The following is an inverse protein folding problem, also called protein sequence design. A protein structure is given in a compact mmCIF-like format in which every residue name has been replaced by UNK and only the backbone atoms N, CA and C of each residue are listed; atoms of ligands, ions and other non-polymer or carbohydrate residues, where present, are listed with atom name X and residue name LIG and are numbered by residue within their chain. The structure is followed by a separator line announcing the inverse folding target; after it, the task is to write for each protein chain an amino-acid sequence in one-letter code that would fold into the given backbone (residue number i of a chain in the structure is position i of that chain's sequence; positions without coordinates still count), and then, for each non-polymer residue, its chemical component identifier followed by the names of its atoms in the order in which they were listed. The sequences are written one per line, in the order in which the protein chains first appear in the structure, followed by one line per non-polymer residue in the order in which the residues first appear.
data_IF_656103450479
#
_entry.id   IF_656103450479
#
_cell.length_a   1.000
_cell.length_b   1.000
_cell.length_c   1.000
_cell.angle_alpha   90.00
_cell.angle_beta   90.00
_cell.angle_gamma   90.00
#
_symmetry.space_group_name_H-M   'P 1'
#
loop_
_entity.id
_entity.type
_entity.pdbx_description
1 polymer ?
#
# COMPACT_ATOMS: atom_id res chain seq x y z
N UNK A 1 2.06 -14.87 -0.44
CA UNK A 1 2.29 -14.41 -1.81
C UNK A 1 2.23 -12.97 -1.87
N UNK A 2 2.60 -12.18 -2.65
CA UNK A 2 2.63 -11.02 -2.83
C UNK A 2 0.97 -10.54 -3.49
N UNK A 3 0.05 -9.59 -3.23
CA UNK A 3 -1.33 -9.61 -3.47
C UNK A 3 -1.43 -7.83 -3.32
N UNK A 4 -1.97 -7.12 -4.30
CA UNK A 4 -2.73 -5.57 -4.21
C UNK A 4 -4.14 -5.91 -3.89
N UNK A 5 -4.53 -4.88 -3.21
CA UNK A 5 -5.92 -4.61 -2.75
C UNK A 5 -6.04 -2.50 -2.66
N UNK A 6 -7.39 -1.90 -3.35
CA UNK A 6 -6.99 -0.36 -3.01
C UNK A 6 -8.07 -0.45 -2.01
N UNK A 7 -8.08 0.98 -0.92
CA UNK A 7 -9.04 0.58 -0.15
C UNK A 7 -9.24 2.53 0.30
N UNK A 8 -10.64 2.77 0.18
CA UNK A 8 -11.12 4.14 0.36
C UNK A 8 -12.31 4.98 1.77
N UNK A 9 -11.52 5.46 2.42
CA UNK A 9 -12.22 5.34 3.72
C UNK A 9 -11.93 6.75 4.82
N UNK A 10 -12.00 7.90 3.57
CA UNK A 10 -12.18 9.36 4.42
C UNK A 10 -10.46 9.48 3.59
N UNK A 11 -10.06 10.54 4.64
CA UNK A 11 -8.57 10.93 4.46
C UNK A 11 -7.55 9.73 4.06
N UNK A 12 -6.86 9.86 3.48
CA UNK A 12 -5.95 8.61 2.80
C UNK A 12 -4.94 8.84 4.06
N UNK A 13 -4.26 9.74 4.47
CA UNK A 13 -3.46 9.54 5.68
C UNK A 13 -3.58 9.12 6.85
N UNK A 14 -5.07 9.04 7.51
CA UNK A 14 -5.13 8.02 8.34
C UNK A 14 -4.94 6.19 7.93
N UNK A 15 -5.68 5.90 6.53
CA UNK A 15 -6.10 4.93 6.11
C UNK A 15 -4.50 4.13 5.95
N UNK A 16 -3.44 4.96 5.55
CA UNK A 16 -2.05 4.99 5.10
C UNK A 16 -1.59 3.98 6.28
N UNK A 17 -1.62 4.99 7.36
CA UNK A 17 -0.99 4.72 8.64
C UNK A 17 -1.66 3.53 9.43
N UNK A 18 -2.87 3.29 8.85
CA UNK A 18 -3.59 2.31 9.50
C UNK A 18 -3.25 0.60 9.05
N UNK A 19 -3.37 0.37 7.88
CA UNK A 19 -2.95 -0.45 7.27
C UNK A 19 -1.09 -0.48 7.11
N UNK A 20 -0.29 0.12 7.25
CA UNK A 20 1.16 0.22 7.56
C UNK A 20 1.56 -0.60 8.87
N UNK A 21 0.67 -0.30 9.54
CA UNK A 21 1.09 -0.94 10.95
C UNK A 21 0.52 -2.49 11.04
N UNK A 22 -0.43 -3.29 10.32
CA UNK A 22 -0.85 -4.14 10.27
C UNK A 22 0.75 -5.17 9.56
N UNK A 23 0.82 -6.33 10.49
CA UNK A 23 1.57 -7.32 10.16
C UNK A 23 1.37 -8.00 9.23
N UNK A 24 2.18 -8.08 8.06
CA UNK A 24 2.00 -8.76 6.81
C UNK A 24 1.58 -7.86 5.69
N UNK A 25 1.22 -6.74 6.28
CA UNK A 25 1.55 -5.28 4.98
C UNK A 25 2.79 -5.55 4.82
N UNK A 26 3.34 -4.93 3.33
CA UNK A 26 4.42 -4.81 2.73
C UNK A 26 4.85 -3.27 2.64
N UNK A 27 3.38 -2.66 1.95
CA UNK A 27 3.25 -1.15 1.77
C UNK A 27 1.95 -0.47 1.59
N UNK A 28 2.21 0.18 1.43
CA UNK A 28 0.78 1.45 1.81
C UNK A 28 0.90 2.24 0.98
N UNK A 29 0.08 2.92 -0.16
CA UNK A 29 0.44 4.27 -1.04
C UNK A 29 -0.53 4.89 -0.88
N UNK A 30 -0.95 6.61 -0.67
CA UNK A 30 -1.63 7.48 -0.77
C UNK A 30 -1.38 7.25 -2.08
N UNK A 31 -3.14 7.35 -2.80
CA UNK A 31 -3.42 8.11 -4.09
C UNK A 31 -5.02 7.97 -4.65
N UNK A 32 -5.02 8.54 -5.81
CA UNK A 32 -6.75 8.45 -6.56
C UNK A 32 -6.94 7.18 -7.18
N UNK A 33 -8.00 7.41 -7.29
CA UNK A 33 -7.98 5.78 -7.72
C UNK A 33 -10.20 6.12 -7.82
N UNK A 34 -9.98 5.61 -9.18
CA UNK A 34 -12.10 5.26 -9.28
C UNK A 34 -12.78 6.45 -9.74
N UNK A 35 -11.69 7.56 -10.27
CA UNK A 35 -12.56 8.89 -11.30
C UNK A 35 -12.26 8.45 -12.63
N UNK A 36 -12.72 9.60 -13.52
CA UNK A 36 -13.08 9.39 -15.06
C UNK A 36 -11.62 10.35 -15.65
N UNK A 37 -10.46 10.58 -14.88
CA UNK A 37 -9.75 11.73 -16.07
C UNK A 37 -8.25 11.21 -15.33
N UNK A 38 -7.41 11.31 -16.01
CA UNK A 38 -5.57 10.86 -16.01
C UNK A 38 -5.03 11.77 -15.29
N UNK A 39 -4.24 11.11 -14.27
CA UNK A 39 -3.34 12.20 -13.44
C UNK A 39 -3.70 12.85 -12.90
N UNK A 40 -4.32 12.69 -11.99
CA UNK A 40 -5.07 13.80 -10.72
C UNK A 40 -4.24 14.01 -9.73
N UNK A 41 -3.84 15.11 -9.83
CA UNK A 41 -2.99 16.26 -8.57
C UNK A 41 -4.33 16.37 -7.50
N UNK A 42 -3.80 16.14 -6.37
CA UNK A 42 -4.51 16.40 -5.07
C UNK A 42 -5.58 17.41 -4.91
N UNK A 43 -4.76 19.13 -5.63
CA UNK A 43 -5.96 19.98 -6.14
C UNK A 43 -7.18 20.06 -6.51
N UNK A 44 -6.82 19.17 -8.44
CA UNK A 44 -8.15 18.65 -8.79
C UNK A 44 -9.25 18.35 -8.34
N UNK A 45 -8.70 16.93 -7.06
CA UNK A 45 -9.87 16.06 -6.75
C UNK A 45 -10.37 17.10 -5.74
N UNK A 46 -9.84 17.62 -4.73
CA UNK A 46 -10.39 18.93 -4.24
C UNK A 46 -10.83 19.69 -4.62
N UNK A 47 -10.60 19.86 -6.00
CA UNK A 47 -11.83 20.88 -6.95
C UNK A 47 -13.04 20.68 -7.19
N UNK A 48 -12.91 19.55 -7.79
CA UNK A 48 -14.37 18.35 -8.06
C UNK A 48 -15.30 17.80 -6.79
N UNK A 49 -15.04 17.75 -5.61
CA UNK A 49 -15.31 16.54 -4.79
C UNK A 49 -16.56 17.33 -4.33
N UNK A 50 -17.49 18.28 -4.86
CA UNK A 50 -18.63 18.47 -4.64
C UNK A 50 -19.55 18.30 -5.83
N UNK A 51 -18.55 17.55 -7.00
CA UNK A 51 -19.47 17.22 -8.20
C UNK A 51 -20.24 16.23 -8.13
N UNK A 52 -21.71 16.19 -8.46
CA UNK A 52 -21.90 15.55 -8.61
C UNK A 52 -22.90 14.71 -9.51
N UNK A 53 -22.15 14.76 -10.65
CA UNK A 53 -22.28 14.77 -12.49
C UNK A 53 -22.04 13.36 -12.79
N UNK A 54 -20.89 12.77 -12.14
CA UNK A 54 -20.67 11.39 -11.85
C UNK A 54 -21.27 10.62 -10.72
N UNK A 55 -21.91 11.30 -9.37
CA UNK A 55 -22.79 10.81 -8.56
C UNK A 55 -23.88 9.92 -9.06
N UNK A 56 -24.30 10.90 -10.25
CA UNK A 56 -26.23 10.39 -11.11
C UNK A 56 -25.66 8.69 -11.49
N UNK A 57 -24.55 8.04 -12.41
CA UNK A 57 -24.78 7.60 -12.70
C UNK A 57 -24.43 6.26 -11.60
N UNK A 58 -23.95 6.70 -10.38
CA UNK A 58 -24.10 5.01 -9.62
C UNK A 58 -25.68 5.04 -9.17
N UNK A 59 -26.12 6.12 -8.80
CA UNK A 59 -27.78 5.73 -8.56
C UNK A 59 -28.42 5.36 -9.56
N UNK A 60 -28.24 6.05 -11.12
CA UNK A 60 -28.42 5.30 -12.24
C UNK A 60 -28.14 3.69 -12.53
N UNK A 61 -26.89 3.01 -12.03
CA UNK A 61 -27.21 1.51 -11.99
C UNK A 61 -27.79 0.96 -10.71
N UNK A 62 -28.06 1.46 -10.14
CA UNK A 62 -29.22 1.12 -9.10
C UNK A 62 -30.80 1.43 -9.28
N UNK A 63 -30.92 2.42 -10.34
CA UNK A 63 -32.59 2.30 -10.73
C UNK A 63 -33.07 3.59 -10.16
N UNK A 64 -32.45 4.79 -9.88
CA UNK A 64 -33.03 5.95 -9.57
C UNK A 64 -33.15 7.03 -10.82
N UNK A 65 -34.14 7.62 -11.44
CA UNK A 65 -34.01 8.44 -12.46
C UNK A 65 -34.29 10.20 -11.85
N UNK A 66 -33.23 10.69 -12.66
CA UNK A 66 -33.95 12.07 -13.84
C UNK A 66 -32.25 12.48 -14.26
N UNK A 67 -32.55 13.09 -15.75
CA UNK A 67 -31.46 13.63 -16.32
C UNK A 67 -30.89 14.90 -16.25
N UNK A 68 -29.41 14.97 -16.17
CA UNK A 68 -29.11 16.07 -16.33
C UNK A 68 -28.16 16.93 -17.87
N UNK A 69 -28.56 17.95 -17.98
CA UNK A 69 -27.64 18.43 -19.37
C UNK A 69 -25.87 18.24 -19.09
N UNK A 70 -25.95 17.98 -20.73
CA UNK A 70 -24.25 17.61 -20.96
C UNK A 70 -23.33 19.08 -21.11
N UNK A 71 -22.73 18.78 -19.48
CA UNK A 71 -21.69 18.99 -19.51
C UNK A 71 -20.53 18.02 -18.92
N UNK A 72 -19.30 17.47 -19.98
CA UNK A 72 -18.62 16.63 -19.38
C UNK A 72 -18.81 16.24 -18.14
N UNK A 73 -19.15 15.06 -18.39
CA UNK A 73 -19.65 14.32 -16.75
C UNK A 73 -18.66 13.91 -16.52
N UNK A 74 -17.92 14.29 -15.24
CA UNK A 74 -16.80 14.04 -14.54
C UNK A 74 -17.06 12.92 -13.34
N UNK A 75 -16.45 11.82 -13.27
CA UNK A 75 -16.42 11.46 -11.96
C UNK A 75 -14.87 11.72 -11.27
N UNK A 76 -15.62 11.95 -10.10
CA UNK A 76 -14.26 12.44 -9.36
C UNK A 76 -13.25 10.93 -8.73
N UNK A 77 -11.97 11.70 -8.39
CA UNK A 77 -11.37 10.36 -8.13
C UNK A 77 -11.60 10.48 -6.34
N UNK A 78 -11.48 8.96 -5.70
CA UNK A 78 -11.80 9.50 -4.06
C UNK A 78 -10.32 9.04 -3.80
N UNK A 79 -9.62 9.52 -2.50
CA UNK A 79 -8.64 9.06 -2.13
C UNK A 79 -8.34 7.77 -1.40
N UNK A 80 -7.83 7.37 -1.70
CA UNK A 80 -7.42 5.71 -1.64
C UNK A 80 -6.15 5.49 -1.07
N UNK A 81 -5.72 3.67 -0.48
CA UNK A 81 -4.66 3.73 -0.07
C UNK A 81 -4.70 2.26 -0.97
N UNK A 82 -3.45 2.39 -1.53
CA UNK A 82 -3.39 0.39 -2.70
C UNK A 82 -2.27 -0.35 -1.39
N UNK A 83 -2.62 -0.78 -0.81
CA UNK A 83 -2.35 -1.96 -0.11
C UNK A 83 -1.37 -2.97 -0.49
N UNK A 84 -0.17 -3.47 -0.76
CA UNK A 84 0.51 -4.67 -0.65
C UNK A 84 0.52 -5.28 0.28
N UNK A 85 0.56 -6.74 0.26
CA UNK A 85 0.45 -7.38 1.79
C UNK A 85 0.46 -9.02 1.06
N UNK A 86 1.50 -9.53 2.10
CA UNK A 86 1.99 -11.16 1.85
C UNK A 86 0.80 -11.57 2.26
N UNK A 87 0.08 -12.34 1.54
CA UNK A 87 -1.15 -13.10 1.71
C UNK A 87 -0.80 -14.61 2.43
N UNK A 88 0.66 -14.86 3.12
CA UNK A 88 0.66 -16.06 3.57
C UNK A 88 0.91 -15.44 5.07
N UNK A 89 0.77 -14.34 5.10
CA UNK A 89 0.95 -13.68 6.87
C UNK A 89 -0.89 -12.83 7.38
N UNK A 90 -1.09 -12.02 6.03
CA UNK A 90 -2.43 -11.63 6.66
C UNK A 90 -3.07 -12.06 5.52
N UNK A 91 -4.44 -12.29 5.69
CA UNK A 91 -5.57 -12.69 4.92
C UNK A 91 -6.23 -11.62 4.14
N UNK A 92 -6.51 -11.59 3.23
CA UNK A 92 -7.49 -10.60 2.34
C UNK A 92 -8.52 -10.34 2.98
N UNK A 93 -9.21 -11.54 3.97
CA UNK A 93 -10.19 -11.09 5.41
C UNK A 93 -9.79 -10.40 6.34
N UNK A 94 -8.86 -10.78 6.98
CA UNK A 94 -8.52 -9.67 7.65
C UNK A 94 -8.15 -7.79 7.42
N UNK A 95 -7.67 -7.86 5.91
CA UNK A 95 -7.63 -6.35 5.36
C UNK A 95 -8.65 -5.66 4.87
N UNK A 96 -9.72 -6.78 4.73
CA UNK A 96 -11.14 -6.16 4.04
C UNK A 96 -11.89 -6.16 5.70
N UNK A 97 -12.03 -6.62 6.41
CA UNK A 97 -12.33 -6.69 7.85
C UNK A 97 -12.17 -5.47 9.23
N UNK A 98 -10.98 -5.08 8.56
CA UNK A 98 -9.94 -3.98 9.04
C UNK A 98 -10.84 -2.99 8.65
N UNK A 99 -10.82 -2.54 6.75
CA UNK A 99 -11.11 -1.48 6.71
C UNK A 99 -12.84 -1.20 6.94
N UNK A 100 -13.90 -1.91 7.06
CA UNK A 100 -14.70 -2.08 7.35
C UNK A 100 -15.19 -1.57 8.50
N UNK A 101 -14.31 -1.63 9.59
CA UNK A 101 -14.11 -1.47 11.06
C UNK A 101 -13.42 -0.12 11.46
N UNK A 102 -12.92 0.71 9.95
CA UNK A 102 -12.19 1.70 10.06
C UNK A 102 -12.60 3.00 10.07
N UNK A 103 -14.00 3.16 9.49
CA UNK A 103 -14.70 4.06 8.79
C UNK A 103 -16.01 3.59 9.63
N UNK A 104 -17.06 4.70 8.70
CA UNK A 104 -17.78 4.77 8.94
C UNK A 104 -18.63 4.43 7.04
N UNK A 105 -18.89 3.66 6.84
CA UNK A 105 -19.40 3.03 5.46
C UNK A 105 -20.84 3.09 4.93
N UNK A 106 -21.59 4.01 5.80
CA UNK A 106 -22.65 3.99 5.60
C UNK A 106 -22.81 5.42 5.20
N UNK A 107 -22.01 6.80 5.49
CA UNK A 107 -21.81 7.80 5.10
C UNK A 107 -21.71 7.81 3.88
N UNK A 108 -22.56 8.92 2.33
CA UNK A 108 -21.87 8.96 1.60
C UNK A 108 -21.76 10.43 1.30
N UNK A 109 -20.61 10.11 0.46
CA UNK A 109 -19.61 11.35 0.33
C UNK A 109 -19.21 11.96 1.06
N UNK A 110 -18.51 11.26 2.17
CA UNK A 110 -17.65 11.73 2.96
C UNK A 110 -17.77 10.90 4.41
N UNK A 111 -16.38 11.46 5.20
CA UNK A 111 -16.43 10.40 6.59
C UNK A 111 -16.36 11.67 7.62
N UNK A 112 -17.03 11.61 8.80
CA UNK A 112 -17.11 12.58 9.56
C UNK A 112 -17.49 13.94 9.37
N UNK A 113 -16.56 14.72 9.20
CA UNK A 113 -16.43 16.29 8.92
C UNK A 113 -15.71 16.44 7.51
N UNK A 114 -15.11 15.45 7.03
CA UNK A 114 -14.51 15.34 5.86
C UNK A 114 -15.76 15.02 4.89
N UNK A 115 -16.43 16.15 4.58
CA UNK A 115 -17.50 16.10 3.03
C UNK A 115 -16.79 16.11 1.94
N UNK A 116 -16.81 15.46 0.93
CA UNK A 116 -16.68 15.64 -0.13
C UNK A 116 -16.41 13.87 -1.16
N UNK A 117 -17.00 14.10 -2.58
CA UNK A 117 -17.11 12.84 -3.21
C UNK A 117 -15.58 12.42 -2.95
N UNK A 118 -14.51 12.82 -2.90
CA UNK A 118 -13.00 12.04 -2.41
C UNK A 118 -13.12 11.65 -1.30
N UNK A 119 -13.84 11.64 -0.28
CA UNK A 119 -13.52 10.84 1.10
C UNK A 119 -14.72 9.88 0.90
N UNK A 120 -15.55 9.25 -0.12
CA UNK A 120 -16.27 8.32 0.10
C UNK A 120 -15.49 7.08 0.26
N UNK A 121 -16.25 6.14 0.82
CA UNK A 121 -16.11 4.75 1.12
C UNK A 121 -16.30 3.95 -0.13
N UNK A 122 -15.08 3.28 -0.63
CA UNK A 122 -14.88 2.22 -1.56
C UNK A 122 -13.68 1.57 -1.27
N UNK A 123 -13.87 -0.20 -2.11
CA UNK A 123 -12.81 -1.43 -2.36
C UNK A 123 -13.01 -1.48 -3.42
N UNK A 124 -11.33 -1.44 -3.91
CA UNK A 124 -10.70 -2.08 -5.11
C UNK A 124 -10.29 -3.11 -5.60
N UNK A 125 -10.61 -4.33 -5.76
CA UNK A 125 -10.35 -5.54 -6.34
C UNK A 125 -9.43 -5.69 -7.10
N UNK A 126 -7.94 -6.89 -7.26
CA UNK A 126 -7.34 -7.28 -8.17
C UNK A 126 -7.66 -8.38 -8.74
N UNK A 127 -8.37 -9.41 -8.20
CA UNK A 127 -8.91 -10.69 -8.36
C UNK A 127 -10.08 -11.55 -7.50
N UNK A 128 -10.83 -12.40 -8.26
CA UNK A 128 -11.49 -12.70 -8.34
C UNK A 128 -11.75 -12.96 -6.78
N UNK A 129 -11.12 -13.92 -5.98
CA UNK A 129 -11.25 -14.69 -4.58
C UNK A 129 -11.30 -13.14 -3.35
N UNK A 130 -10.32 -12.04 -3.88
CA UNK A 130 -10.82 -10.66 -3.32
C UNK A 130 -12.17 -10.13 -3.26
N UNK A 131 -12.46 -10.43 -4.64
CA UNK A 131 -14.02 -9.85 -4.76
C UNK A 131 -15.21 -10.51 -4.00
N UNK A 132 -14.52 -11.97 -4.22
CA UNK A 132 -15.55 -12.68 -3.20
C UNK A 132 -15.10 -12.45 -2.09
N UNK A 133 -14.26 -12.47 -1.04
CA UNK A 133 -14.30 -11.57 0.34
C UNK A 133 -14.87 -10.33 0.36
N UNK A 134 -14.78 -9.65 -0.21
CA UNK A 134 -15.24 -8.33 -0.55
C UNK A 134 -16.79 -8.83 -0.10
N UNK A 135 -17.66 -9.05 -1.13
CA UNK A 135 -18.62 -9.43 -0.83
C UNK A 135 -19.38 -9.90 0.11
N UNK A 136 -18.67 -11.35 0.98
CA UNK A 136 -18.68 -11.83 1.88
C UNK A 136 -19.11 -10.97 3.41
N UNK A 137 -18.28 -10.36 3.06
CA UNK A 137 -17.54 -9.21 4.35
C UNK A 137 -18.77 -8.11 4.40
N UNK A 138 -18.71 -7.84 3.24
CA UNK A 138 -19.73 -6.76 3.23
C UNK A 138 -21.34 -7.29 3.76
N UNK A 139 -21.90 -8.45 3.44
CA UNK A 139 -23.02 -8.79 3.60
C UNK A 139 -23.15 -8.98 4.93
N UNK A 140 -21.98 -9.84 5.70
CA UNK A 140 -21.45 -9.43 7.09
C UNK A 140 -21.65 -8.79 8.40
N UNK A 141 -20.96 -7.14 7.52
CA UNK A 141 -21.02 -6.07 8.64
C UNK A 141 -22.21 -5.64 8.22
N UNK A 142 -23.06 -5.16 6.92
CA UNK A 142 -24.64 -4.81 6.91
C UNK A 142 -25.27 -5.13 8.11
N UNK A 143 -25.12 -6.68 8.38
CA UNK A 143 -25.98 -7.04 8.94
C UNK A 143 -25.70 -6.40 10.61
N UNK A 144 -24.42 -6.41 11.17
CA UNK A 144 -24.24 -5.99 12.30
C UNK A 144 -24.21 -4.49 12.53
N UNK A 145 -23.91 -3.50 11.05
CA UNK A 145 -24.76 -2.31 11.43
C UNK A 145 -25.47 -2.03 11.73
N UNK A 146 -26.63 -2.60 11.26
CA UNK A 146 -28.24 -2.99 10.98
C UNK A 146 -28.51 -2.61 12.60
N UNK A 147 -28.38 -3.87 13.09
CA UNK A 147 -28.08 -4.13 14.62
C UNK A 147 -27.32 -3.12 15.78
N UNK A 148 -27.00 -1.90 15.40
CA UNK A 148 -26.45 -1.14 15.94
C UNK A 148 -27.13 0.61 15.11
N UNK A 149 -28.20 0.29 14.57
CA UNK A 149 -28.98 1.46 13.74
C UNK A 149 -28.50 2.03 13.18
N UNK A 150 -27.43 2.12 12.56
CA UNK A 150 -26.43 2.38 11.23
C UNK A 150 -27.75 2.07 10.40
N UNK A 151 -27.40 2.87 9.00
CA UNK A 151 -27.95 2.77 7.55
C UNK A 151 -26.87 1.57 6.67
N UNK A 152 -27.90 1.66 5.63
CA UNK A 152 -26.92 0.69 4.34
C UNK A 152 -25.70 1.15 4.40
N UNK A 153 -25.12 0.74 3.77
CA UNK A 153 -23.69 0.20 3.14
C UNK A 153 -24.01 1.43 1.92
N UNK A 154 -22.71 2.02 1.62
CA UNK A 154 -23.39 2.92 0.34
C UNK A 154 -21.64 2.98 -0.15
N UNK A 155 -20.99 1.99 0.59
CA UNK A 155 -18.98 1.46 -0.32
C UNK A 155 -19.51 0.90 -1.58
N UNK A 156 -18.57 1.83 -2.36
CA UNK A 156 -18.62 1.60 -3.86
C UNK A 156 -17.42 0.45 -4.30
N UNK A 157 -17.82 -0.75 -4.69
CA UNK A 157 -17.37 -1.99 -4.63
C UNK A 157 -17.34 -2.49 -6.09
N UNK A 158 -15.89 -2.31 -6.86
CA UNK A 158 -15.47 -2.26 -8.03
C UNK A 158 -14.09 -2.86 -8.33
N UNK A 159 -13.87 -3.82 -9.53
CA UNK A 159 -12.21 -3.98 -10.04
C UNK A 159 -11.75 -2.85 -9.94
N UNK A 160 -10.34 -2.64 -9.10
CA UNK A 160 -8.99 -1.57 -9.64
C UNK A 160 -8.80 -1.23 -10.77
N UNK A 161 -9.40 -0.32 -11.07
CA UNK A 161 -8.63 0.13 -12.46
C UNK A 161 -7.27 1.04 -12.70
N UNK A 162 -7.11 2.38 -12.92
CA UNK A 162 -5.62 2.80 -12.63
C UNK A 162 -5.78 3.52 -11.13
N UNK A 163 -4.76 3.54 -10.76
CA UNK A 163 -4.27 3.43 -9.35
C UNK A 163 -2.87 4.80 -9.28
N UNK A 164 -3.05 6.12 -9.16
CA UNK A 164 -2.49 7.28 -9.68
C UNK A 164 -1.40 8.00 -8.21
N UNK A 165 -0.58 7.41 -7.79
CA UNK A 165 -0.05 7.90 -6.58
C UNK A 165 0.12 8.74 -6.34
N UNK A 166 -0.53 9.52 -4.77
CA UNK A 166 -0.28 10.77 -4.95
C UNK A 166 1.32 11.47 -4.66
N UNK A 167 1.19 12.87 -4.83
CA UNK A 167 2.35 13.28 -4.56
C UNK A 167 2.98 13.26 -3.40
N UNK A 168 4.66 13.36 -3.01
CA UNK A 168 5.76 12.59 -2.32
C UNK A 168 5.25 12.99 -0.27
N UNK A 169 4.53 14.46 -0.72
CA UNK A 169 4.31 14.83 0.60
C UNK A 169 3.09 14.44 1.26
N UNK A 170 2.33 13.81 0.71
CA UNK A 170 1.27 12.25 1.14
C UNK A 170 1.34 11.78 1.28
N UNK A 171 2.45 10.88 0.86
CA UNK A 171 3.11 9.80 1.41
C UNK A 171 3.67 9.75 3.12
N UNK A 172 3.35 8.59 3.76
CA UNK A 172 4.19 8.61 4.80
C UNK A 172 3.26 9.83 5.94
N UNK A 173 2.85 10.95 6.12
CA UNK A 173 2.28 12.16 5.84
C UNK A 173 2.40 12.16 7.60
N UNK A 174 1.50 11.00 7.92
CA UNK A 174 1.25 11.06 9.74
C UNK A 174 2.31 10.32 10.25
N UNK A 175 3.54 9.96 9.55
CA UNK A 175 4.99 9.35 10.14
C UNK A 175 5.91 10.70 10.28
N UNK A 176 5.91 11.73 9.40
CA UNK A 176 6.07 12.55 9.21
C UNK A 176 6.09 14.06 9.97
N UNK A 177 4.70 14.12 10.30
CA UNK A 177 4.01 14.62 10.94
C UNK A 177 3.26 14.23 12.56
N UNK A 178 3.93 13.66 13.01
CA UNK A 178 3.01 13.18 14.56
C UNK A 178 2.47 13.71 15.07
N UNK A 179 2.06 15.34 14.78
CA UNK A 179 0.63 15.82 15.54
C UNK A 179 -0.08 16.13 14.40
N UNK A 180 0.24 15.68 13.30
CA UNK A 180 -1.02 15.90 12.13
C UNK A 180 -2.56 15.80 12.58
N UNK A 181 -3.04 15.81 12.07
CA UNK A 181 -4.45 15.67 11.74
C UNK A 181 -5.06 14.52 10.70
N UNK A 182 -5.78 13.24 11.60
CA UNK A 182 -6.73 12.40 10.87
C UNK A 182 -8.06 12.57 12.17
N UNK A 183 -9.55 12.58 11.85
CA UNK A 183 -10.14 12.42 12.22
C UNK A 183 -10.22 10.55 12.63
N UNK A 184 -11.30 10.87 13.86
CA UNK A 184 -11.96 9.21 13.70
C UNK A 184 -12.89 9.13 13.55
N UNK A 185 -13.00 8.33 12.42
CA UNK A 185 -14.49 8.01 11.59
C UNK A 185 -15.09 6.83 12.04
N UNK A 186 -14.54 5.72 13.06
CA UNK A 186 -15.29 4.48 13.12
C UNK A 186 -16.55 4.49 13.87
N UNK A 187 -17.43 3.51 13.43
CA UNK A 187 -18.59 3.30 13.78
C UNK A 187 -18.69 2.91 15.38
N UNK A 188 -17.40 2.31 15.61
CA UNK A 188 -17.13 1.18 16.70
C UNK A 188 -18.09 0.02 16.56
N UNK A 189 -18.42 -0.35 15.41
CA UNK A 189 -19.14 -2.13 15.03
C UNK A 189 -17.55 -2.67 15.02
N UNK A 190 -17.45 -3.74 15.40
CA UNK A 190 -16.51 -5.05 14.98
C UNK A 190 -16.88 -6.39 14.73
N UNK A 191 -16.44 -6.83 13.89
CA UNK A 191 -16.94 -8.32 13.59
C UNK A 191 -16.59 -9.30 14.78
N UNK A 192 -16.66 -10.20 14.90
CA UNK A 192 -16.93 -11.47 16.11
C UNK A 192 -15.17 -11.78 15.93
N UNK A 193 -14.65 -12.13 14.56
CA UNK A 193 -13.03 -12.60 13.95
C UNK A 193 -13.39 -11.69 12.60
N UNK A 194 -11.97 -11.74 12.95
CA UNK A 194 -11.07 -10.75 11.62
C UNK A 194 -9.92 -11.58 10.80
N UNK A 195 -10.23 -12.71 11.08
CA UNK A 195 -9.20 -13.89 10.29
C UNK A 195 -8.16 -13.75 10.69
N UNK A 196 -7.23 -13.99 9.39
CA UNK A 196 -5.53 -14.58 10.17
C UNK A 196 -4.91 -13.29 9.97
N UNK A 197 -4.18 -12.88 11.06
CA UNK A 197 -2.48 -12.12 10.95
C UNK A 197 -1.74 -13.60 11.67
N UNK A 198 -0.72 -14.16 10.71
CA UNK A 198 0.18 -14.43 11.49
C UNK A 198 1.11 -13.73 11.96
N UNK A 199 1.51 -13.51 13.02
CA UNK A 199 2.65 -12.72 14.11
C UNK A 199 3.80 -13.66 13.60
N UNK A 200 4.75 -12.90 12.76
CA UNK A 200 5.86 -13.47 12.10
C UNK A 200 6.14 -14.72 11.72
N UNK A 201 6.35 -14.30 10.64
CA UNK A 201 7.50 -15.92 9.73
C UNK A 201 8.69 -15.75 10.14
N UNK A 202 9.04 -15.55 11.64
CA UNK A 202 10.26 -15.65 12.34
C UNK A 202 11.35 -16.71 11.77
N UNK A 203 10.51 -18.11 11.67
CA UNK A 203 11.11 -19.51 11.70
C UNK A 203 11.58 -19.80 10.36
N UNK A 204 11.17 -19.67 9.15
CA UNK A 204 11.44 -19.74 8.10
C UNK A 204 11.89 -18.62 6.92
N UNK A 205 11.85 -16.93 7.24
CA UNK A 205 12.48 -16.23 6.64
C UNK A 205 13.98 -15.70 6.06
N UNK A 206 14.13 -16.04 4.63
CA UNK A 206 15.86 -16.24 4.83
C UNK A 206 15.93 -17.65 5.35
N UNK A 207 15.44 -17.89 5.90
CA UNK A 207 16.18 -19.47 6.40
C UNK A 207 17.72 -19.86 5.23
N UNK A 208 17.41 -19.82 4.13
CA UNK A 208 18.56 -20.20 3.29
C UNK A 208 19.74 -19.26 3.29
N UNK A 209 19.72 -17.97 4.36
CA UNK A 209 20.76 -17.25 4.23
C UNK A 209 21.82 -17.53 5.59
N UNK A 210 21.13 -18.32 6.49
CA UNK A 210 21.41 -18.53 7.90
C UNK A 210 22.69 -19.09 7.31
N UNK A 211 23.16 -19.90 6.66
CA UNK A 211 25.30 -19.88 6.83
C UNK A 211 25.64 -19.44 5.96
N UNK A 212 24.78 -18.48 4.89
CA UNK A 212 25.84 -17.91 4.05
C UNK A 212 26.41 -16.93 5.29
N UNK A 213 27.95 -16.82 4.55
CA UNK A 213 28.82 -15.97 4.61
C UNK A 213 29.38 -15.31 3.62
N UNK A 214 29.24 -13.83 3.35
CA UNK A 214 29.48 -12.92 2.54
C UNK A 214 31.21 -12.38 2.27
N UNK A 215 32.00 -12.71 1.17
CA UNK A 215 33.01 -11.97 0.84
C UNK A 215 33.30 -11.08 -0.14
N UNK A 216 33.99 -9.76 -0.23
CA UNK A 216 33.94 -9.52 -1.72
C UNK A 216 34.31 -10.16 -2.74
N UNK A 217 33.52 -9.78 -3.55
CA UNK A 217 33.84 -10.07 -5.13
C UNK A 217 34.78 -9.00 -5.84
N UNK A 218 36.08 -9.38 -6.50
CA UNK A 218 36.67 -8.67 -7.25
C UNK A 218 35.87 -7.93 -8.42
N UNK A 219 35.54 -6.56 -8.96
CA UNK A 219 35.01 -5.52 -9.72
C UNK A 219 33.41 -5.43 -8.55
N UNK A 220 32.31 -4.95 -9.64
CA UNK A 220 31.32 -4.41 -9.06
C UNK A 220 29.95 -5.35 -8.56
N UNK A 221 29.94 -5.65 -7.74
CA UNK A 221 28.10 -6.03 -7.16
C UNK A 221 27.36 -5.39 -5.82
N UNK A 222 26.22 -6.12 -6.17
CA UNK A 222 25.00 -5.17 -5.06
C UNK A 222 24.97 -6.41 -4.17
N UNK A 223 25.00 -5.48 -2.87
CA UNK A 223 24.62 -6.46 -1.34
C UNK A 223 23.70 -5.73 -0.71
N UNK A 224 22.51 -7.37 -0.83
CA UNK A 224 21.29 -6.85 -0.21
C UNK A 224 21.38 -7.33 1.51
N UNK A 225 21.20 -6.92 2.37
CA UNK A 225 21.34 -6.89 3.96
C UNK A 225 20.10 -7.55 3.98
N UNK A 226 19.47 -8.71 4.54
CA UNK A 226 18.27 -8.82 5.09
C UNK A 226 18.05 -9.36 6.37
N UNK A 227 17.49 -8.97 6.56
CA UNK A 227 16.77 -9.38 8.45
C UNK A 227 16.46 -11.31 8.33
N UNK A 228 16.75 -11.64 9.25
CA UNK A 228 16.91 -13.29 10.08
C UNK A 228 15.34 -13.11 10.48
N UNK A 229 14.90 -12.34 10.60
CA UNK A 229 13.11 -12.11 11.09
C UNK A 229 12.43 -11.19 9.53
N UNK A 230 10.86 -11.67 9.84
CA UNK A 230 10.31 -11.24 8.37
C UNK A 230 10.17 -9.76 8.31
N UNK A 231 11.08 -9.49 7.76
CA UNK A 231 10.73 -8.13 6.58
C UNK A 231 10.36 -7.70 5.26
N UNK A 232 9.03 -6.76 5.38
CA UNK A 232 8.13 -6.40 4.46
C UNK A 232 8.76 -5.78 3.61
N UNK A 233 9.65 -4.84 4.07
CA UNK A 233 10.50 -4.11 2.76
C UNK A 233 11.60 -4.99 1.96
N UNK A 234 12.07 -6.28 2.87
CA UNK A 234 12.93 -7.10 2.20
C UNK A 234 12.33 -7.49 0.63
N UNK A 235 11.03 -8.08 0.98
CA UNK A 235 10.18 -9.06 0.11
C UNK A 235 9.89 -8.03 -1.38
N UNK A 236 9.52 -6.88 -0.46
CA UNK A 236 9.08 -5.82 -1.70
C UNK A 236 10.05 -5.68 -2.42
N UNK A 237 11.02 -5.35 -2.21
CA UNK A 237 12.69 -5.46 -3.03
C UNK A 237 12.64 -6.36 -4.00
N UNK A 238 12.55 -7.87 -3.07
CA UNK A 238 12.96 -8.82 -3.79
C UNK A 238 11.56 -8.67 -5.07
N UNK A 239 10.46 -8.72 -4.81
CA UNK A 239 9.62 -8.57 -5.88
C UNK A 239 9.58 -8.11 -7.20
N UNK A 240 9.36 -6.51 -6.64
CA UNK A 240 9.10 -5.33 -7.47
C UNK A 240 10.73 -4.57 -7.84
N UNK A 241 11.85 -5.42 -7.56
CA UNK A 241 13.66 -4.82 -8.21
C UNK A 241 13.67 -5.99 -8.66
N UNK A 242 14.20 -6.73 -7.41
CA UNK A 242 15.18 -8.03 -7.75
C UNK A 242 14.51 -9.07 -9.64
N UNK A 243 13.15 -9.32 -8.89
CA UNK A 243 12.74 -9.82 -10.00
C UNK A 243 12.68 -9.78 -11.42
N UNK A 244 12.67 -8.60 -11.30
CA UNK A 244 12.80 -7.94 -12.80
C UNK A 244 14.24 -7.23 -13.18
N UNK A 245 15.22 -7.29 -12.46
CA UNK A 245 16.87 -7.27 -12.46
C UNK A 245 17.01 -8.28 -13.71
N UNK A 246 17.69 -7.70 -14.66
CA UNK A 246 18.19 -8.02 -16.05
C UNK A 246 19.78 -7.53 -15.73
N UNK A 247 20.21 -6.83 -15.04
CA UNK A 247 21.97 -6.82 -15.30
C UNK A 247 22.85 -7.40 -15.10
N UNK A 248 24.05 -6.84 -15.41
CA UNK A 248 25.38 -7.76 -15.38
C UNK A 248 25.91 -7.74 -14.10
N UNK A 249 26.01 -6.93 -13.25
CA UNK A 249 26.02 -7.09 -11.91
C UNK A 249 25.75 -8.08 -10.75
N UNK A 250 26.38 -8.47 -10.00
CA UNK A 250 25.41 -9.84 -9.21
C UNK A 250 24.99 -9.39 -8.11
N UNK A 251 23.45 -9.58 -7.85
CA UNK A 251 23.29 -9.30 -6.38
C UNK A 251 22.84 -10.04 -5.67
N UNK A 252 23.86 -9.67 -4.79
CA UNK A 252 23.78 -11.22 -3.38
C UNK A 252 23.18 -11.03 -2.18
N UNK A 253 22.31 -11.64 -1.15
CA UNK A 253 22.00 -11.47 -0.07
C UNK A 253 22.39 -11.92 1.03
N UNK A 254 22.66 -11.41 2.19
CA UNK A 254 23.35 -11.75 3.17
C UNK A 254 22.86 -11.00 4.65
N UNK A 255 22.49 -11.84 6.01
CA UNK A 255 22.68 -11.33 7.00
C UNK A 255 23.39 -10.51 7.45
N UNK A 256 23.52 -9.35 8.54
CA UNK A 256 24.46 -8.19 8.51
C UNK A 256 25.39 -8.75 9.68
N UNK A 257 25.30 -9.81 10.03
CA UNK A 257 26.07 -10.52 11.27
C UNK A 257 27.36 -11.65 10.13
N UNK A 258 26.77 -11.64 9.20
CA UNK A 258 27.16 -12.89 8.38
C UNK A 258 28.44 -11.92 6.86
N UNK A 259 28.47 -10.60 7.13
CA UNK A 259 29.45 -9.74 6.07
C UNK A 259 30.77 -9.84 6.51
N UNK A 260 31.88 -10.16 5.82
CA UNK A 260 33.33 -10.40 6.45
C UNK A 260 34.20 -9.44 4.94
N UNK A 261 35.07 -8.29 5.76
CA UNK A 261 36.06 -8.18 4.76
C UNK A 261 35.52 -7.21 3.76
N UNK A 262 34.29 -6.64 4.06
CA UNK A 262 34.08 -5.03 3.39
C UNK A 262 34.30 -3.76 3.99
N UNK A 263 34.46 -2.80 3.15
CA UNK A 263 34.95 -1.47 3.82
C UNK A 263 33.30 -0.55 3.72
N UNK A 264 32.49 -0.62 4.97
CA UNK A 264 30.91 -0.35 4.93
C UNK A 264 31.25 1.45 5.42
N UNK A 265 30.13 2.11 4.96
CA UNK A 265 29.91 3.23 5.50
C UNK A 265 28.35 3.16 5.53
N UNK A 266 27.64 2.74 5.21
CA UNK A 266 26.20 2.92 5.19
C UNK A 266 26.07 1.46 6.74
N UNK A 267 25.17 2.42 7.53
CA UNK A 267 24.96 1.22 8.76
C UNK A 267 24.15 -0.02 8.05
N UNK A 268 24.12 -1.04 9.18
CA UNK A 268 23.76 -2.42 8.28
C UNK A 268 22.81 -2.96 9.47
N UNK A 269 22.17 -2.20 10.34
CA UNK A 269 21.45 -2.55 11.12
C UNK A 269 19.69 -2.18 10.44
N UNK A 270 19.37 -1.51 9.55
CA UNK A 270 18.33 -1.57 9.14
C UNK A 270 17.91 -2.23 8.08
N UNK A 271 16.71 -3.25 7.69
CA UNK A 271 16.61 -3.81 6.37
C UNK A 271 15.25 -3.64 5.45
N UNK A 272 15.40 -3.83 4.26
CA UNK A 272 16.82 -4.45 4.10
C UNK A 272 17.62 -2.61 3.34
N UNK A 273 18.89 -3.39 3.77
CA UNK A 273 19.75 -2.68 3.32
C UNK A 273 20.90 -2.50 2.05
N UNK A 274 20.27 -1.44 0.98
CA UNK A 274 20.95 -1.84 -0.38
C UNK A 274 22.21 -1.38 -0.46
N UNK A 275 23.38 -2.25 -0.69
CA UNK A 275 24.68 -1.77 -1.05
C UNK A 275 25.42 -2.08 -2.35
N UNK A 276 25.99 -0.88 -2.88
CA UNK A 276 27.12 -0.77 -4.35
C UNK A 276 28.13 -0.67 -4.11
N UNK A 277 28.60 -2.00 -4.11
CA UNK A 277 30.17 -2.65 -3.59
C UNK A 277 31.44 -2.32 -4.77
N UNK A 278 32.03 -1.98 -4.92
CA UNK A 278 32.96 -2.40 -6.09
C UNK A 278 34.93 -2.86 -5.15
N UNK A 279 35.18 -3.89 -5.33
CA UNK A 279 36.33 -4.49 -4.46
C UNK A 279 35.99 -4.42 -3.40
N UNK A 280 35.24 -4.34 -2.75
CA UNK A 280 34.81 -4.96 -1.60
C UNK A 280 34.97 -3.74 -0.30
N UNK A 281 34.53 -1.99 -1.51
CA UNK A 281 33.96 -0.65 -0.77
C UNK A 281 33.17 -0.31 -1.51
N UNK A 282 32.00 0.30 -0.14
CA UNK A 282 31.04 0.64 -0.21
C UNK A 282 31.32 1.96 -1.49
N UNK A 283 30.21 2.43 -2.36
CA UNK A 283 30.33 3.42 -3.02
C UNK A 283 29.00 3.87 -3.01
N UNK A 284 27.83 3.13 -2.78
CA UNK A 284 26.52 3.82 -2.29
C UNK A 284 25.93 2.64 -1.76
N UNK A 285 25.20 3.64 -0.52
CA UNK A 285 24.23 2.64 0.29
C UNK A 285 22.40 3.19 0.60
N UNK A 286 21.57 2.18 0.21
CA UNK A 286 20.33 3.03 1.00
C UNK A 286 19.83 1.78 2.61
N UNK A 287 19.57 2.71 3.07
CA UNK A 287 18.60 1.89 4.22
C UNK A 287 16.56 1.50 3.45
N UNK A 288 16.39 0.27 4.07
CA UNK A 288 14.77 0.66 3.69
C UNK A 288 14.40 0.54 2.55
N UNK A 289 13.46 0.24 2.04
CA UNK A 289 12.55 -0.28 0.72
C UNK A 289 13.42 0.61 -0.21
N UNK A 290 13.83 0.30 -1.32
CA UNK A 290 14.31 1.19 -2.54
C UNK A 290 13.66 0.95 -3.65
N UNK A 291 12.48 1.68 -4.09
CA UNK A 291 11.69 1.94 -5.25
C UNK A 291 12.21 1.50 -6.62
N UNK A 292 11.89 0.92 -6.98
CA UNK A 292 12.25 0.23 -8.59
C UNK A 292 12.96 1.61 -9.69
N UNK A 293 12.44 2.74 -9.77
CA UNK A 293 12.84 3.67 -10.07
C UNK A 293 14.19 4.51 -9.76
N UNK A 294 14.50 4.42 -8.16
CA UNK A 294 15.62 4.87 -7.38
C UNK A 294 16.11 3.83 -7.47
N UNK A 295 16.10 2.93 -7.54
CA UNK A 295 17.11 1.95 -7.32
C UNK A 295 17.54 1.50 -9.09
N UNK A 296 17.41 1.80 -9.87
CA UNK A 296 17.96 2.06 -11.47
C UNK A 296 18.37 3.34 -11.76
N UNK A 297 18.32 4.59 -11.13
CA UNK A 297 18.77 5.34 -11.15
C UNK A 297 20.29 5.36 -10.45
N UNK A 298 20.05 4.41 -8.94
CA UNK A 298 21.57 4.38 -8.21
C UNK A 298 22.15 3.05 -9.16
N UNK A 299 21.91 2.11 -9.43
CA UNK A 299 22.31 1.34 -10.47
C UNK A 299 23.17 2.04 -11.73
N UNK A 300 22.42 2.72 -12.35
CA UNK A 300 23.22 3.65 -13.40
C UNK A 300 24.36 4.12 -13.10
N UNK A 301 24.07 5.57 -11.50
CA UNK A 301 24.69 6.06 -11.03
C UNK A 301 26.45 5.00 -11.02
N UNK A 302 26.05 3.84 -10.34
CA UNK A 302 27.24 3.06 -10.20
C UNK A 302 27.76 2.37 -11.32
N UNK A 303 27.14 1.92 -12.48
CA UNK A 303 27.66 1.52 -13.41
C UNK A 303 29.36 2.47 -13.86
N UNK A 304 28.74 3.88 -13.98
CA UNK A 304 29.43 5.39 -14.62
C UNK A 304 30.76 5.74 -13.82
N UNK A 305 30.53 5.67 -12.44
CA UNK A 305 31.67 5.58 -11.63
C UNK A 305 32.06 4.94 -11.93
N UNK A 306 33.19 4.50 -12.69
CA UNK A 306 34.51 3.57 -13.11
C UNK A 306 35.29 4.45 -12.85
#
# INVERSE_FOLDING_TARGET
MLSEIAFAAGCFWGVEKNFEQIPGVVDAVSGYTGGSYDNPSYRQVLDHRNDTSGLSQLLEKNGWKDEPKESEKITNHTEAVKVLYDSKLVSTEYLVKNFWELHDPTQVNGQGNDIGNNYRSAIYWTNDDQKKIVLETHDEYQKLLTQKGFGKIVTELEPLGKFWSAESYHQDYLAKNPNGYCPNHKTGVKFADKGMIKEKLSETYNEHLKDVILQPLDGKEIVVIESDSYCPYCIAFKEKVLKEYRGSIPVRSVFAHNIKGYKLKTPTFATPTILFIENGVEKLGFQGYLAPNEFYQALEKFKLNS
#
